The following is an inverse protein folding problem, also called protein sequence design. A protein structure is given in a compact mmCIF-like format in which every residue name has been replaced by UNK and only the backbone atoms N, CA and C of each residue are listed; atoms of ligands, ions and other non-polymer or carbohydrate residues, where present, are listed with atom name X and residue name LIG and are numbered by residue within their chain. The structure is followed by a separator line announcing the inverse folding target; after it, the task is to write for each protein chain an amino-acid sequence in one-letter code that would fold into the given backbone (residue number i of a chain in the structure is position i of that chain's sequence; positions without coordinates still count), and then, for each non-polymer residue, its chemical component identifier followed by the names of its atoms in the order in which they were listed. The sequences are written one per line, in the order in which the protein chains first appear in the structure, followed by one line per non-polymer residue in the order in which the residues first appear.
data_IF_450883985037
#
_entry.id   IF_450883985037
#
_cell.length_a   1.000
_cell.length_b   1.000
_cell.length_c   1.000
_cell.angle_alpha   90.00
_cell.angle_beta   90.00
_cell.angle_gamma   90.00
#
_symmetry.space_group_name_H-M   'P 1'
#
loop_
_entity.id
_entity.type
_entity.pdbx_description
1 polymer ?
#
# COMPACT_ATOMS: atom_id res chain seq x y z
N UNK A 1 11.19 4.48 -29.59
CA UNK A 1 9.66 3.88 -28.54
C UNK A 1 10.44 3.76 -27.30
N UNK A 2 10.08 5.09 -26.85
CA UNK A 2 10.71 5.27 -25.01
C UNK A 2 10.62 3.93 -23.85
N UNK A 3 12.10 3.44 -23.69
CA UNK A 3 11.40 2.82 -22.64
C UNK A 3 12.00 3.00 -20.78
N UNK A 4 10.33 3.02 -20.12
CA UNK A 4 10.63 3.93 -18.79
C UNK A 4 11.73 3.36 -17.79
N UNK A 5 12.17 4.41 -17.36
CA UNK A 5 13.23 3.93 -16.56
C UNK A 5 12.94 3.35 -15.21
N UNK A 6 14.26 3.19 -14.20
CA UNK A 6 13.54 2.31 -12.90
C UNK A 6 12.54 3.55 -12.01
N UNK A 7 12.60 4.45 -11.90
CA UNK A 7 12.52 5.31 -11.27
C UNK A 7 10.89 6.01 -12.20
N UNK A 8 11.16 5.59 -12.97
CA UNK A 8 9.68 6.03 -13.95
C UNK A 8 9.07 5.07 -13.42
N UNK A 9 8.82 3.86 -13.31
CA UNK A 9 8.34 2.38 -12.86
C UNK A 9 7.99 2.49 -11.66
N UNK A 10 9.03 2.87 -10.99
CA UNK A 10 8.77 2.91 -9.48
C UNK A 10 7.26 4.01 -9.03
N UNK A 11 7.38 5.02 -9.52
CA UNK A 11 6.85 6.28 -9.49
C UNK A 11 5.55 5.83 -10.47
N UNK A 12 5.20 5.13 -11.47
CA UNK A 12 3.69 4.76 -11.90
C UNK A 12 3.44 3.39 -11.14
N UNK A 13 3.89 2.49 -10.34
CA UNK A 13 4.03 1.58 -9.61
C UNK A 13 3.18 2.24 -8.38
N UNK A 14 3.79 3.44 -7.79
CA UNK A 14 3.36 3.98 -6.64
C UNK A 14 2.09 4.40 -6.43
N UNK A 15 1.91 4.90 -7.80
CA UNK A 15 0.42 6.06 -8.15
C UNK A 15 -0.35 4.58 -8.15
N UNK A 16 -0.26 3.79 -9.09
CA UNK A 16 -1.20 2.72 -9.22
C UNK A 16 -1.82 1.81 -7.52
N UNK A 17 -0.48 1.96 -7.02
CA UNK A 17 -0.91 1.60 -5.26
C UNK A 17 -1.63 2.18 -4.38
N UNK A 18 -1.52 3.77 -4.89
CA UNK A 18 -2.16 4.68 -4.11
C UNK A 18 -3.73 4.96 -4.56
N UNK A 19 -4.08 4.58 -5.36
CA UNK A 19 -5.20 4.22 -6.25
C UNK A 19 -5.99 3.22 -5.83
N UNK A 20 -4.96 2.06 -6.09
CA UNK A 20 -5.69 1.37 -5.44
C UNK A 20 -6.19 1.19 -3.87
N UNK A 21 -5.57 2.10 -3.30
CA UNK A 21 -5.47 2.22 -1.66
C UNK A 21 -6.80 2.75 -1.42
N UNK A 22 -7.11 3.89 -2.19
CA UNK A 22 -8.26 4.86 -2.43
C UNK A 22 -9.20 3.86 -2.16
N UNK A 23 -9.44 2.89 -3.57
CA UNK A 23 -10.43 2.01 -4.21
C UNK A 23 -10.94 0.86 -3.17
N UNK A 24 -10.20 0.34 -2.96
CA UNK A 24 -9.92 -0.60 -1.77
C UNK A 24 -10.46 -0.07 -0.27
N UNK A 25 -9.71 0.85 0.13
CA UNK A 25 -10.14 1.34 1.47
C UNK A 25 -10.78 2.49 1.95
N UNK A 26 -10.69 3.53 0.74
CA UNK A 26 -11.55 4.22 0.79
C UNK A 26 -10.64 5.54 1.52
N UNK A 27 -9.22 5.71 1.31
CA UNK A 27 -9.01 6.25 1.39
C UNK A 27 -7.35 6.04 1.49
N UNK A 28 -6.65 7.14 0.49
CA UNK A 28 -5.12 6.95 0.40
C UNK A 28 -4.50 6.96 1.23
N UNK A 29 -2.95 6.59 0.96
CA UNK A 29 -1.90 6.90 2.19
C UNK A 29 -1.69 8.58 2.08
N UNK A 30 -0.95 8.88 2.66
CA UNK A 30 0.00 10.35 2.35
C UNK A 30 0.99 10.18 1.80
N UNK A 31 1.81 9.06 1.83
CA UNK A 31 2.45 8.80 1.08
C UNK A 31 3.26 7.63 0.52
N UNK A 32 3.13 7.00 -0.83
CA UNK A 32 3.35 5.79 -1.08
C UNK A 32 5.22 6.27 -1.55
N UNK A 33 5.90 5.41 -1.63
CA UNK A 33 7.53 4.88 -2.06
C UNK A 33 7.24 3.60 -2.56
N UNK A 34 8.14 3.28 -3.32
CA UNK A 34 8.02 2.16 -4.40
C UNK A 34 9.73 1.56 -4.52
N UNK A 35 10.61 0.97 -4.45
CA UNK A 35 11.55 0.42 -4.53
C UNK A 35 11.94 -0.94 -5.50
N UNK A 36 12.75 -0.76 -6.46
CA UNK A 36 13.53 -1.90 -6.54
C UNK A 36 14.25 -2.17 -6.43
N UNK A 37 14.23 -3.41 -6.06
CA UNK A 37 15.74 -4.29 -5.47
C UNK A 37 15.74 -5.55 -6.33
N UNK A 38 16.54 -5.54 -7.06
CA UNK A 38 16.50 -7.21 -7.63
C UNK A 38 15.27 -7.30 -8.06
N UNK A 39 15.01 -8.73 -7.80
CA UNK A 39 13.44 -9.64 -7.54
C UNK A 39 12.56 -9.22 -6.65
N UNK A 40 13.08 -8.25 -6.03
CA UNK A 40 12.00 -7.65 -5.14
C UNK A 40 11.64 -6.14 -5.17
N UNK A 41 10.34 -6.56 -4.83
CA UNK A 41 9.50 -4.83 -5.09
C UNK A 41 9.37 -4.47 -3.48
N UNK A 42 9.67 -3.39 -3.01
CA UNK A 42 9.79 -2.92 -2.03
C UNK A 42 8.36 -1.57 -2.44
N UNK A 43 7.59 -1.85 -0.92
CA UNK A 43 6.51 -1.06 -0.98
C UNK A 43 6.27 -0.10 0.91
N UNK A 44 5.83 1.03 0.20
CA UNK A 44 6.46 1.44 1.87
C UNK A 44 5.35 2.79 2.22
N UNK A 45 4.47 2.80 2.90
CA UNK A 45 2.78 3.32 2.99
C UNK A 45 3.18 3.96 4.56
N UNK A 46 2.73 5.29 4.29
CA UNK A 46 2.95 6.42 5.16
C UNK A 46 1.48 7.02 5.53
N UNK A 47 1.20 7.37 6.77
CA UNK A 47 -0.54 7.84 6.94
C UNK A 47 -1.73 6.88 6.58
N UNK A 48 -1.56 6.00 6.26
CA UNK A 48 -2.73 5.09 5.91
C UNK A 48 -4.01 4.91 7.05
N UNK A 49 -3.43 4.97 8.48
CA UNK A 49 -4.55 4.66 9.61
C UNK A 49 -5.34 6.28 9.42
N UNK A 50 -6.38 6.07 9.40
CA UNK A 50 -7.57 7.08 10.20
C UNK A 50 -6.90 7.91 11.45
N UNK A 51 -7.71 8.85 12.01
CA UNK A 51 -7.13 9.25 13.32
C UNK A 51 -7.40 7.91 14.77
N UNK A 52 -9.07 8.07 13.84
CA UNK A 52 -9.69 7.18 14.93
C UNK A 52 -8.69 5.64 14.99
N UNK A 53 -8.60 5.09 14.16
CA UNK A 53 -7.47 3.61 14.05
C UNK A 53 -6.55 4.02 14.84
N UNK A 54 -5.83 5.34 14.30
CA UNK A 54 -4.41 5.63 14.84
C UNK A 54 -4.28 5.64 16.66
N UNK A 55 -5.40 6.25 17.32
CA UNK A 55 -5.81 5.92 18.52
C UNK A 55 -6.21 4.66 19.03
N UNK A 56 -6.58 3.80 18.40
CA UNK A 56 -7.00 2.51 18.88
C UNK A 56 -5.47 2.11 18.87
N UNK A 57 -4.65 2.06 17.58
CA UNK A 57 -3.86 1.64 17.43
C UNK A 57 -2.43 2.23 18.74
N UNK A 58 -2.40 2.65 19.60
CA UNK A 58 -1.77 3.14 20.54
C UNK A 58 -1.95 1.71 21.52
N UNK A 59 -3.23 1.21 21.74
CA UNK A 59 -3.11 -0.22 22.42
C UNK A 59 -2.29 -1.36 22.05
N UNK A 60 -2.19 -2.64 22.75
CA UNK A 60 -1.46 -3.43 21.87
C UNK A 60 -2.29 -4.16 21.71
N UNK A 61 -3.33 -4.34 21.99
CA UNK A 61 -4.75 -5.06 21.73
C UNK A 61 -5.47 -4.25 20.30
N UNK A 62 -5.43 -3.13 20.35
CA UNK A 62 -5.87 -2.48 19.44
C UNK A 62 -4.82 -2.44 18.16
N UNK A 63 -3.64 -2.19 18.45
CA UNK A 63 -2.34 -2.55 17.02
C UNK A 63 -2.75 -3.94 16.79
N UNK A 64 -2.71 -4.83 17.33
CA UNK A 64 -2.90 -6.38 16.61
C UNK A 64 -4.01 -6.33 16.39
N UNK A 65 -5.35 -5.80 16.40
CA UNK A 65 -6.69 -5.96 15.72
C UNK A 65 -6.43 -5.16 14.41
N UNK A 66 -5.59 -4.07 14.14
CA UNK A 66 -5.41 -2.92 13.01
C UNK A 66 -4.79 -4.17 12.06
N UNK A 67 -3.47 -4.27 12.39
CA UNK A 67 -2.56 -5.59 11.74
C UNK A 67 -3.58 -6.39 10.90
N UNK A 68 -4.56 -7.13 11.86
CA UNK A 68 -5.23 -8.09 11.61
C UNK A 68 -6.39 -7.63 10.36
N UNK A 69 -6.82 -6.41 10.55
CA UNK A 69 -7.91 -6.46 9.46
C UNK A 69 -6.97 -5.89 8.33
N UNK A 70 -6.14 -5.11 8.40
CA UNK A 70 -5.30 -4.92 6.77
C UNK A 70 -4.87 -6.27 6.47
N UNK A 71 -4.42 -6.78 7.26
CA UNK A 71 -3.75 -8.32 6.84
C UNK A 71 -5.29 -9.07 5.64
N UNK A 72 -6.06 -8.94 6.24
CA UNK A 72 -7.39 -9.55 5.97
C UNK A 72 -8.06 -8.76 4.34
N UNK A 73 -7.96 -7.21 4.68
CA UNK A 73 -8.40 -6.61 3.49
C UNK A 73 -7.20 -7.15 2.02
N UNK A 74 -5.78 -7.13 2.65
CA UNK A 74 -4.72 -7.37 1.60
C UNK A 74 -5.39 -8.44 0.58
N UNK A 75 -5.55 -9.73 1.73
CA UNK A 75 -5.69 -10.65 1.43
C UNK A 75 -7.07 -11.22 0.33
N UNK A 76 -7.60 -10.40 0.69
CA UNK A 76 -9.53 -9.92 -0.23
C UNK A 76 -8.79 -9.34 -1.18
N UNK A 77 -8.10 -7.98 -1.52
CA UNK A 77 -8.02 -7.45 -2.64
C UNK A 77 -6.55 -8.03 -3.45
N UNK A 78 -5.59 -9.03 -3.14
CA UNK A 78 -4.84 -10.00 -3.85
C UNK A 78 -4.83 -9.79 -5.21
N UNK A 79 -5.55 -10.58 -5.77
CA UNK A 79 -6.22 -10.69 -7.12
C UNK A 79 -5.43 -9.21 -8.15
N UNK A 80 -6.21 -8.18 -7.49
CA UNK A 80 -6.11 -6.52 -7.75
C UNK A 80 -5.09 -6.09 -8.30
N UNK A 81 -3.97 -6.41 -6.94
CA UNK A 81 -2.80 -6.05 -6.65
C UNK A 81 -2.09 -7.06 -7.45
N UNK A 82 -2.42 -7.88 -7.91
CA UNK A 82 -1.71 -8.77 -8.51
C UNK A 82 -1.59 -8.12 -9.43
N UNK A 83 -2.30 -7.79 -10.27
CA UNK A 83 -2.77 -7.55 -11.34
C UNK A 83 -2.14 -6.16 -12.10
N UNK A 84 -1.92 -5.37 -10.92
CA UNK A 84 -1.48 -3.83 -10.80
C UNK A 84 0.00 -4.32 -11.04
N UNK A 85 0.91 -5.05 -10.27
CA UNK A 85 2.36 -5.85 -10.07
C UNK A 85 2.76 -6.26 -11.74
N UNK A 86 1.61 -6.79 -12.26
CA UNK A 86 1.96 -7.53 -13.80
C UNK A 86 2.53 -6.83 -14.34
#
# INVERSE_FOLDING_TARGET
MHKPSRGEQESALANAITQFEKEQLGRGPLETRVFFIEDLILVRLRGVLTPAEATLAQTSEGHTLIKQVRRELLESSRPALEAIVK
#
